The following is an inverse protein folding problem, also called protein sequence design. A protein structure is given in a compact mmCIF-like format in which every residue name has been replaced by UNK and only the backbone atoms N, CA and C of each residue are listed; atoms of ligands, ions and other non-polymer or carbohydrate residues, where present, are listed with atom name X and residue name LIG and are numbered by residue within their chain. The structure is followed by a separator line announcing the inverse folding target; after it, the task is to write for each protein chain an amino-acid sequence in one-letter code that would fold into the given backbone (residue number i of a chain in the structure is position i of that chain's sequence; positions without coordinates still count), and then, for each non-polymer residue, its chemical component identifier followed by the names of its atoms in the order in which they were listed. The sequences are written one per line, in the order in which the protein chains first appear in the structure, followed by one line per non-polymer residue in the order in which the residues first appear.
data_IF_700699755011
#
_entry.id   IF_700699755011
#
_cell.length_a   1.000
_cell.length_b   1.000
_cell.length_c   1.000
_cell.angle_alpha   90.00
_cell.angle_beta   90.00
_cell.angle_gamma   90.00
#
_symmetry.space_group_name_H-M   'P 1'
#
loop_
_entity.id
_entity.type
_entity.pdbx_description
1 polymer ?
#
# COMPACT_ATOMS: atom_id res chain seq x y z
N UNK A 1 2.82 -25.47 5.69
CA UNK A 1 1.70 -25.63 5.72
C UNK A 1 0.98 -25.70 7.74
N UNK A 2 1.83 -24.86 8.28
CA UNK A 2 1.45 -24.64 9.44
C UNK A 2 1.07 -22.85 9.96
N UNK A 3 2.25 -22.16 9.38
CA UNK A 3 1.83 -20.47 9.20
C UNK A 3 0.40 -20.13 8.73
N UNK A 4 -0.23 -21.51 7.44
CA UNK A 4 -1.42 -20.70 6.50
C UNK A 4 -2.36 -20.59 7.67
N UNK A 5 -2.83 -20.96 8.67
CA UNK A 5 -3.96 -20.31 10.02
C UNK A 5 -3.62 -19.29 10.32
N UNK A 6 -2.44 -18.58 10.35
CA UNK A 6 -2.32 -17.18 10.45
C UNK A 6 -2.31 -15.76 9.81
N UNK A 7 -3.13 -16.02 8.45
CA UNK A 7 -3.09 -15.05 7.33
C UNK A 7 -3.36 -13.67 7.87
N UNK A 8 -3.99 -13.50 9.15
CA UNK A 8 -4.03 -11.58 9.72
C UNK A 8 -3.49 -11.37 10.97
N UNK A 9 -3.30 -10.24 10.90
CA UNK A 9 -2.95 -9.94 11.94
C UNK A 9 -3.55 -10.32 13.42
N UNK A 10 -4.49 -9.92 13.40
CA UNK A 10 -5.90 -10.42 14.67
C UNK A 10 -5.31 -11.86 14.81
N UNK A 11 -5.23 -12.91 14.13
CA UNK A 11 -4.87 -14.40 14.49
C UNK A 11 -3.31 -14.97 15.08
N UNK A 12 -2.78 -13.67 13.79
CA UNK A 12 -1.34 -14.09 14.83
C UNK A 12 -1.49 -13.35 16.48
N UNK A 13 -1.77 -12.06 16.53
CA UNK A 13 -1.89 -11.39 17.88
C UNK A 13 -2.62 -12.32 18.92
N UNK A 14 -3.77 -13.35 18.43
CA UNK A 14 -4.49 -14.10 19.09
C UNK A 14 -3.53 -15.08 19.73
N UNK A 15 -3.28 -15.51 19.04
CA UNK A 15 -2.07 -16.89 19.15
C UNK A 15 -0.55 -16.51 20.34
N UNK A 16 -0.10 -15.28 19.93
CA UNK A 16 0.92 -14.71 20.76
C UNK A 16 0.62 -14.55 21.84
N UNK A 17 -0.80 -13.80 22.51
CA UNK A 17 -1.42 -13.75 23.73
C UNK A 17 -1.33 -14.86 24.22
N UNK A 18 -2.51 -16.52 23.84
CA UNK A 18 -2.19 -17.26 24.26
C UNK A 18 -0.66 -17.77 24.81
N UNK A 19 -0.01 -17.98 23.78
CA UNK A 19 2.04 -18.53 24.03
C UNK A 19 2.09 -17.59 25.51
N UNK A 20 2.11 -16.01 25.04
CA UNK A 20 1.87 -15.78 26.47
C UNK A 20 1.65 -16.10 27.94
N UNK A 21 0.11 -16.13 27.85
CA UNK A 21 -0.43 -17.01 28.87
C UNK A 21 0.08 -18.10 29.00
N UNK A 22 0.05 -19.06 28.20
CA UNK A 22 0.85 -20.46 28.44
C UNK A 22 2.39 -20.45 29.28
N UNK A 23 3.39 -19.48 28.54
CA UNK A 23 4.65 -18.92 29.02
C UNK A 23 4.63 -18.62 30.65
N UNK A 24 3.72 -17.92 30.86
CA UNK A 24 3.65 -17.26 32.67
C UNK A 24 3.34 -18.30 33.72
N UNK A 25 2.85 -19.45 32.84
CA UNK A 25 2.52 -20.73 34.05
C UNK A 25 4.19 -21.31 34.28
N UNK A 26 4.22 -21.19 35.62
CA UNK A 26 5.41 -21.25 36.48
C UNK A 26 5.49 -23.22 36.52
N UNK A 27 4.50 -23.68 36.31
CA UNK A 27 4.27 -25.09 36.09
C UNK A 27 4.57 -25.87 34.71
N UNK A 28 4.94 -25.20 33.54
CA UNK A 28 5.42 -25.42 32.79
C UNK A 28 6.78 -25.79 32.30
N UNK A 29 6.97 -27.14 31.29
CA UNK A 29 8.09 -27.18 31.36
C UNK A 29 8.92 -27.17 30.67
N UNK A 30 10.22 -26.49 31.00
CA UNK A 30 11.23 -25.65 29.87
C UNK A 30 11.10 -26.05 28.64
N UNK A 31 11.38 -27.57 28.30
CA UNK A 31 11.19 -27.47 26.87
C UNK A 31 9.95 -27.07 25.98
N UNK A 32 8.24 -27.28 26.74
CA UNK A 32 7.60 -26.63 25.90
C UNK A 32 7.57 -25.00 26.23
N UNK A 33 8.11 -24.16 26.93
CA UNK A 33 8.63 -23.07 27.15
C UNK A 33 9.39 -22.54 25.71
N UNK A 34 10.01 -23.24 25.92
CA UNK A 34 10.95 -23.50 24.36
C UNK A 34 10.31 -23.48 23.24
N UNK A 35 9.65 -24.33 23.21
CA UNK A 35 8.97 -24.56 21.98
C UNK A 35 8.05 -23.55 21.70
N UNK A 36 7.21 -23.46 22.41
CA UNK A 36 6.24 -22.27 22.20
C UNK A 36 7.27 -20.66 21.92
N UNK A 37 8.42 -20.65 22.49
CA UNK A 37 8.94 -19.32 22.13
C UNK A 37 9.53 -19.53 20.73
N UNK A 38 9.87 -20.75 20.12
CA UNK A 38 9.88 -20.50 18.49
C UNK A 38 8.96 -20.43 17.95
N UNK A 39 7.60 -21.11 18.82
CA UNK A 39 6.52 -20.65 17.75
C UNK A 39 6.24 -19.72 17.47
N UNK A 40 6.20 -18.36 18.81
CA UNK A 40 5.92 -17.71 18.46
C UNK A 40 7.42 -16.33 17.90
N UNK A 41 8.33 -16.94 17.54
CA UNK A 41 9.62 -16.35 16.64
C UNK A 41 8.90 -16.25 15.65
N UNK A 42 8.40 -17.99 14.82
CA UNK A 42 7.95 -18.01 13.64
C UNK A 42 6.98 -16.95 13.35
N UNK A 43 5.79 -16.62 14.02
CA UNK A 43 4.46 -15.87 14.51
C UNK A 43 5.13 -14.60 13.92
N UNK A 44 5.86 -14.11 14.77
CA UNK A 44 6.57 -12.64 14.60
C UNK A 44 6.98 -12.57 13.45
N UNK A 45 7.78 -13.15 12.72
CA UNK A 45 7.78 -13.54 11.13
C UNK A 45 6.90 -13.19 10.37
N UNK A 46 5.88 -14.12 10.21
CA UNK A 46 4.25 -13.81 9.54
C UNK A 46 3.50 -12.59 9.74
N UNK A 47 3.96 -12.27 10.63
CA UNK A 47 3.62 -10.96 10.73
C UNK A 47 4.00 -9.64 10.20
N UNK A 48 5.91 -10.06 9.80
CA UNK A 48 6.33 -9.12 9.24
C UNK A 48 6.16 -8.97 7.95
N UNK A 49 6.28 -10.34 7.38
CA UNK A 49 5.92 -10.90 5.96
C UNK A 49 4.46 -9.90 5.79
N UNK A 50 3.11 -10.03 6.49
CA UNK A 50 1.80 -9.33 6.16
C UNK A 50 2.10 -8.06 6.13
N UNK A 51 2.82 -7.55 6.76
CA UNK A 51 2.96 -6.09 7.00
C UNK A 51 3.78 -5.96 5.65
N UNK A 52 5.10 -6.55 4.99
CA UNK A 52 5.47 -5.74 3.63
C UNK A 52 4.16 -6.18 2.88
N UNK A 53 3.32 -7.34 2.58
CA UNK A 53 2.29 -7.63 1.61
C UNK A 53 1.61 -6.34 1.88
N UNK A 54 0.91 -6.16 2.98
CA UNK A 54 0.07 -5.17 3.01
C UNK A 54 0.39 -3.55 2.68
N UNK A 55 1.96 -3.30 2.65
CA UNK A 55 2.35 -1.90 2.23
C UNK A 55 2.30 -2.21 0.83
N UNK A 56 3.26 -3.34 -0.13
CA UNK A 56 2.71 -3.44 -1.10
C UNK A 56 1.74 -2.99 -2.37
N UNK A 57 0.82 -4.24 -1.41
CA UNK A 57 -0.86 -4.14 -1.95
C UNK A 57 -1.46 -2.16 -1.62
N UNK A 58 -0.90 -2.09 -0.53
CA UNK A 58 -1.26 -0.14 -0.50
C UNK A 58 -0.69 0.82 -1.87
N UNK A 59 0.76 0.16 -2.45
CA UNK A 59 1.67 1.21 -2.76
C UNK A 59 1.21 1.07 -4.42
N UNK A 60 0.50 -0.15 -5.25
CA UNK A 60 -0.17 -0.67 -5.64
C UNK A 60 -1.46 -0.05 -6.38
N UNK A 61 -2.01 0.23 -5.10
CA UNK A 61 -3.40 1.13 -5.27
C UNK A 61 -3.30 2.49 -5.32
N UNK A 62 -2.33 2.63 -4.80
CA UNK A 62 -1.80 4.34 -5.05
C UNK A 62 -1.56 4.96 -6.64
N UNK A 63 -0.64 3.62 -6.92
CA UNK A 63 -0.19 3.99 -8.38
C UNK A 63 -1.79 3.66 -9.78
N UNK A 64 -2.34 2.91 -9.26
CA UNK A 64 -3.18 2.54 -9.80
C UNK A 64 -4.12 3.85 -9.74
N UNK A 65 -4.24 4.68 -8.67
CA UNK A 65 -5.42 5.67 -8.53
C UNK A 65 -4.76 7.32 -9.47
N UNK A 66 -3.46 6.84 -9.05
CA UNK A 66 -2.61 7.90 -10.30
C UNK A 66 -2.47 7.93 -11.37
N UNK A 67 -2.62 6.74 -12.07
CA UNK A 67 -2.72 6.43 -13.70
C UNK A 67 -4.37 6.51 -13.96
N UNK A 68 -5.04 6.32 -13.24
CA UNK A 68 -6.35 6.76 -13.71
C UNK A 68 -6.46 7.79 -13.28
N UNK A 69 -6.28 9.10 -12.80
CA UNK A 69 -6.22 10.27 -12.75
C UNK A 69 -5.42 11.45 -13.73
N UNK A 70 -4.25 10.56 -14.32
CA UNK A 70 -3.43 10.95 -15.45
C UNK A 70 -4.51 10.57 -17.14
N UNK A 71 -4.94 9.42 -16.97
CA UNK A 71 -5.83 9.32 -17.97
C UNK A 71 -7.29 10.19 -17.75
N UNK A 72 -7.84 10.46 -17.12
CA UNK A 72 -9.16 11.34 -16.92
C UNK A 72 -8.83 12.63 -17.40
N UNK A 73 -7.48 13.14 -17.26
CA UNK A 73 -7.05 14.57 -17.93
C UNK A 73 -6.82 14.98 -19.27
N UNK A 74 -6.46 13.13 -19.85
CA UNK A 74 -5.97 13.83 -21.52
C UNK A 74 -7.64 14.18 -22.14
N UNK A 75 -8.78 13.72 -21.09
CA UNK A 75 -9.96 14.26 -22.32
C UNK A 75 -10.52 15.93 -22.26
N UNK A 76 -10.30 16.35 -21.56
CA UNK A 76 -10.43 18.07 -22.06
C UNK A 76 -9.57 18.80 -22.54
N UNK A 77 -8.51 18.32 -22.90
CA UNK A 77 -7.86 19.82 -24.13
C UNK A 77 -8.85 19.61 -25.24
N UNK A 78 -9.83 19.17 -25.60
CA UNK A 78 -10.54 19.30 -26.39
C UNK A 78 -11.77 20.36 -27.09
N UNK A 79 -11.46 21.65 -26.51
CA UNK A 79 -11.93 22.68 -27.19
C UNK A 79 -11.13 24.36 -26.95
N UNK A 80 -10.60 24.38 -28.10
CA UNK A 80 -10.76 25.96 -28.05
C UNK A 80 -10.57 25.80 -29.58
N UNK A 81 -11.63 26.39 -30.16
CA UNK A 81 -12.04 26.30 -31.98
C UNK A 81 -11.50 27.14 -32.20
N UNK A 82 -10.28 26.99 -33.29
CA UNK A 82 -10.22 27.23 -34.57
C UNK A 82 -11.46 28.59 -35.09
N UNK A 83 -10.92 29.80 -35.15
CA UNK A 83 -11.55 30.81 -35.95
C UNK A 83 -10.52 31.69 -36.33
N UNK A 84 -9.88 31.05 -37.43
CA UNK A 84 -8.96 31.93 -38.63
C UNK A 84 -9.59 33.34 -39.24
N UNK A 85 -8.86 34.14 -39.49
CA UNK A 85 -9.31 35.06 -40.89
C UNK A 85 -9.89 36.52 -40.63
N UNK A 86 -9.02 37.63 -41.03
CA UNK A 86 -9.51 38.82 -41.20
C UNK A 86 -8.43 39.89 -41.23
N UNK A 87 -7.55 39.41 -41.97
CA UNK A 87 -6.72 40.59 -42.42
C UNK A 87 -7.23 41.33 -43.33
N UNK A 88 -7.57 43.24 -43.02
CA UNK A 88 -6.90 43.80 -44.06
C UNK A 88 -6.02 44.97 -43.88
N UNK A 89 -5.22 45.11 -44.40
CA UNK A 89 -3.98 45.88 -45.08
C UNK A 89 -3.81 47.08 -44.39
N UNK A 90 -2.53 47.79 -44.26
CA UNK A 90 -2.00 48.86 -44.60
C UNK A 90 -2.43 50.32 -43.80
N UNK A 91 -1.46 50.57 -42.94
CA UNK A 91 -0.36 52.49 -43.61
C UNK A 91 0.56 51.91 -41.82
N UNK A 92 1.80 51.78 -42.43
CA UNK A 92 3.22 52.97 -41.83
C UNK A 92 2.54 53.59 -42.62
N UNK A 93 2.74 54.97 -41.62
CA UNK A 93 4.11 55.41 -41.71
C UNK A 93 4.78 56.50 -40.28
N UNK A 94 6.14 56.02 -40.49
CA UNK A 94 7.50 56.99 -40.19
C UNK A 94 7.24 57.69 -38.86
N UNK A 95 8.47 57.86 -38.14
CA UNK A 95 9.18 58.66 -37.49
C UNK A 95 8.73 60.48 -37.09
N UNK A 96 8.99 60.71 -36.02
CA UNK A 96 9.41 61.89 -35.66
C UNK A 96 10.21 61.86 -34.14
#
# INVERSE_FOLDING_TARGET
MALEEYDSFEAVKSRLDEIVDAVNDDDLPLDDALALYEEAVSLGLRASDLLEEGIEAQNEADREEEAEALDGVAADEGSVDDAGDGDPASNEPTTA
#
